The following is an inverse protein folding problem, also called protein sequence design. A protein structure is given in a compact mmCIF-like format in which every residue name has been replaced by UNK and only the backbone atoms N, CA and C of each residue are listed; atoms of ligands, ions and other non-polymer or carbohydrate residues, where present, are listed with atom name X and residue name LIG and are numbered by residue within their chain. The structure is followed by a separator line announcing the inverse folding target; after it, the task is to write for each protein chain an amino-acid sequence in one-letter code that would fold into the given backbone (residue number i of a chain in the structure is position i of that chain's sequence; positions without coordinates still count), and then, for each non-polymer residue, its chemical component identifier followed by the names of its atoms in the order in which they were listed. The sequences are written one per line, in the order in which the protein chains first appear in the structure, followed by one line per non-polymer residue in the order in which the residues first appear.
data_IF_106449996552
#
_entry.id   IF_106449996552
#
_cell.length_a   1.000
_cell.length_b   1.000
_cell.length_c   1.000
_cell.angle_alpha   90.00
_cell.angle_beta   90.00
_cell.angle_gamma   90.00
#
_symmetry.space_group_name_H-M   'P 1'
#
loop_
_entity.id
_entity.type
_entity.pdbx_description
1 polymer ?
#
# COMPACT_ATOMS: atom_id res chain seq x y z
N UNK A 1 -3.27 -25.98 -6.33
CA UNK A 1 -4.07 -25.45 -7.30
C UNK A 1 -3.44 -24.96 -8.23
N UNK A 2 -3.73 -25.04 -9.33
CA UNK A 2 -3.46 -24.25 -10.65
C UNK A 2 -3.51 -22.68 -10.97
N UNK A 3 -2.09 -21.93 -11.78
CA UNK A 3 -2.38 -20.75 -11.29
C UNK A 3 -3.56 -20.54 -11.94
N UNK A 4 -4.30 -20.67 -13.04
CA UNK A 4 -5.51 -20.94 -13.40
C UNK A 4 -6.49 -20.45 -12.33
N UNK A 5 -6.55 -21.09 -11.72
CA UNK A 5 -7.31 -21.04 -10.07
C UNK A 5 -7.37 -20.23 -9.33
N UNK A 6 -6.22 -20.01 -9.08
CA UNK A 6 -5.81 -18.71 -8.69
C UNK A 6 -6.14 -17.41 -8.77
N UNK A 7 -6.42 -17.06 -10.02
CA UNK A 7 -6.54 -15.62 -10.76
C UNK A 7 -7.90 -15.22 -9.87
N UNK A 8 -8.60 -16.13 -10.20
CA UNK A 8 -10.24 -15.34 -10.04
C UNK A 8 -10.55 -15.32 -8.45
N UNK A 9 -9.89 -15.65 -7.45
CA UNK A 9 -9.55 -15.51 -5.79
C UNK A 9 -8.62 -14.19 -6.09
N UNK A 10 -7.76 -14.07 -6.32
CA UNK A 10 -6.47 -12.78 -6.45
C UNK A 10 -7.31 -11.26 -7.09
N UNK A 11 -8.38 -11.61 -8.27
CA UNK A 11 -8.97 -10.92 -8.72
C UNK A 11 -10.02 -10.29 -7.67
N UNK A 12 -10.69 -11.38 -7.12
CA UNK A 12 -11.52 -10.96 -5.70
C UNK A 12 -10.58 -9.99 -4.85
N UNK A 13 -9.32 -10.22 -4.69
CA UNK A 13 -9.17 -9.67 -3.17
C UNK A 13 -8.70 -8.17 -3.53
N UNK A 14 -8.51 -8.18 -5.05
CA UNK A 14 -7.79 -6.73 -5.14
C UNK A 14 -8.50 -5.59 -4.89
N UNK A 15 -8.99 -5.48 -3.57
CA UNK A 15 -9.80 -3.98 -3.35
C UNK A 15 -9.46 -3.58 -1.97
N UNK A 16 -10.13 -2.39 -1.59
CA UNK A 16 -9.62 -1.48 -0.80
C UNK A 16 -9.16 -2.34 0.26
N UNK A 17 -8.45 -2.27 1.45
CA UNK A 17 -8.48 -3.15 2.40
C UNK A 17 -7.48 -4.17 2.67
N UNK A 18 -7.29 -4.41 1.27
CA UNK A 18 -6.31 -5.85 0.88
C UNK A 18 -4.78 -5.81 0.93
N UNK A 19 -4.26 -6.24 1.93
CA UNK A 19 -2.64 -6.19 1.95
C UNK A 19 -2.13 -7.73 0.95
N UNK A 20 -1.32 -6.89 0.26
CA UNK A 20 -0.41 -7.76 -0.46
C UNK A 20 0.66 -7.87 -0.11
N UNK A 21 2.04 -8.70 -1.15
CA UNK A 21 3.25 -8.62 -0.45
C UNK A 21 3.59 -8.82 -2.20
N UNK A 22 4.57 -7.89 -2.83
CA UNK A 22 4.99 -7.94 -4.07
C UNK A 22 6.51 -7.54 -4.12
N UNK A 23 7.39 -7.80 -4.65
CA UNK A 23 8.47 -6.89 -5.80
C UNK A 23 8.83 -5.54 -6.48
N UNK A 24 9.23 -4.98 -5.78
CA UNK A 24 9.50 -3.16 -6.33
C UNK A 24 10.48 -2.88 -6.21
N UNK A 25 10.42 -1.96 -7.14
CA UNK A 25 11.87 -1.71 -8.08
C UNK A 25 12.34 -0.12 -8.07
N UNK A 26 13.50 0.32 -8.46
CA UNK A 26 13.64 1.51 -8.00
C UNK A 26 12.74 2.51 -8.99
N UNK A 27 12.35 2.01 -10.07
CA UNK A 27 11.51 2.40 -10.92
C UNK A 27 10.14 2.62 -10.35
N UNK A 28 9.61 2.05 -9.10
CA UNK A 28 8.44 2.31 -8.60
C UNK A 28 8.64 3.31 -7.59
N UNK A 29 9.62 3.93 -7.14
CA UNK A 29 9.79 5.08 -6.45
C UNK A 29 10.72 4.54 -4.91
N UNK A 30 10.55 2.95 -4.81
CA UNK A 30 11.99 2.86 -3.68
C UNK A 30 13.46 2.79 -3.60
N UNK A 31 13.45 2.87 -2.42
CA UNK A 31 15.23 3.39 -2.05
C UNK A 31 15.68 1.85 -1.70
N UNK A 32 16.06 1.03 -2.50
CA UNK A 32 16.84 -0.60 -2.30
C UNK A 32 18.08 -0.11 -0.74
N UNK A 33 17.83 -1.17 0.35
CA UNK A 33 18.82 -1.14 1.27
C UNK A 33 20.29 -0.96 0.98
N UNK A 34 20.61 -1.48 -0.25
CA UNK A 34 22.50 -1.67 -0.48
C UNK A 34 22.38 -1.67 -2.11
N UNK A 35 23.32 -0.86 -2.35
CA UNK A 35 23.65 -0.50 -3.46
C UNK A 35 23.91 -1.34 -4.91
N UNK A 36 23.71 -2.85 -4.20
CA UNK A 36 23.98 -4.40 -4.76
C UNK A 36 22.47 -4.52 -4.97
N UNK A 37 21.91 -3.82 -4.08
CA UNK A 37 19.99 -4.66 -4.66
C UNK A 37 19.34 -3.86 -5.39
N UNK A 38 18.69 -4.67 -6.36
CA UNK A 38 17.44 -4.29 -7.40
C UNK A 38 16.64 -3.72 -7.18
N UNK A 39 15.85 -4.50 -6.16
CA UNK A 39 14.49 -4.68 -5.99
C UNK A 39 14.41 -4.77 -4.00
N UNK A 40 13.23 -4.96 -3.88
CA UNK A 40 13.01 -5.12 -2.10
C UNK A 40 11.43 -5.87 -2.52
N UNK A 41 11.47 -6.56 -1.52
CA UNK A 41 10.27 -7.68 -1.66
C UNK A 41 9.19 -6.18 -0.26
N UNK A 42 7.76 -5.71 -0.20
CA UNK A 42 7.06 -4.85 0.47
C UNK A 42 5.81 -5.43 0.42
N UNK A 43 5.12 -5.32 1.53
CA UNK A 43 3.83 -5.44 1.92
C UNK A 43 3.00 -3.87 1.45
N UNK A 44 2.23 -3.88 1.22
CA UNK A 44 1.15 -2.84 0.98
C UNK A 44 -0.14 -3.26 1.28
N UNK A 45 -0.66 -1.88 1.39
CA UNK A 45 -2.02 -1.93 1.45
C UNK A 45 -3.37 -0.99 -0.01
N UNK A 46 -4.09 -2.00 -0.24
CA UNK A 46 -4.43 -1.25 -1.07
C UNK A 46 -5.48 -0.39 -1.10
N UNK A 47 -6.07 1.04 -1.36
CA UNK A 47 -6.87 2.32 -1.02
C UNK A 47 -7.57 2.47 -1.80
N UNK A 48 -7.62 2.23 -2.73
CA UNK A 48 -8.91 1.69 -4.12
C UNK A 48 -8.41 1.59 -5.14
N UNK A 49 -9.24 1.57 -6.48
CA UNK A 49 -9.35 1.24 -7.66
C UNK A 49 -9.62 2.02 -8.55
N UNK A 50 -9.25 2.45 -9.49
CA UNK A 50 -10.39 3.28 -10.58
C UNK A 50 -11.39 2.76 -11.40
N UNK A 51 -11.98 3.75 -11.77
CA UNK A 51 -13.27 3.36 -12.24
C UNK A 51 -13.30 1.89 -13.60
N UNK A 52 -12.15 2.01 -14.20
CA UNK A 52 -12.23 0.78 -14.87
C UNK A 52 -11.23 -0.65 -14.60
N UNK A 53 -10.52 -0.16 -12.85
CA UNK A 53 -10.12 -1.73 -12.75
C UNK A 53 -8.58 -1.42 -12.89
N UNK A 54 -8.01 -1.26 -14.04
CA UNK A 54 -7.21 -1.40 -14.45
C UNK A 54 -5.67 -0.28 -13.93
N UNK A 55 -5.88 0.22 -12.53
CA UNK A 55 -4.75 1.01 -11.63
C UNK A 55 -5.56 0.65 -10.18
N UNK A 56 -4.24 0.35 -9.43
CA UNK A 56 -4.94 0.89 -7.77
C UNK A 56 -4.11 1.71 -7.54
N UNK A 57 -4.96 2.45 -6.39
CA UNK A 57 -3.91 3.58 -5.21
C UNK A 57 -3.59 2.18 -4.15
N UNK A 58 -2.20 2.49 -3.33
CA UNK A 58 -1.80 1.62 -2.65
C UNK A 58 -0.38 2.31 -1.71
N UNK A 59 -0.73 2.13 -0.73
CA UNK A 59 0.43 2.69 0.66
C UNK A 59 1.28 1.59 0.95
N UNK A 60 2.67 1.42 0.48
CA UNK A 60 3.86 1.12 1.28
C UNK A 60 3.43 0.61 2.48
N UNK A 61 3.82 -0.23 3.41
CA UNK A 61 4.35 -0.35 4.21
C UNK A 61 6.11 -1.15 4.66
N UNK A 62 5.98 0.03 5.82
CA UNK A 62 7.67 0.02 5.98
C UNK A 62 7.78 -0.23 7.53
N UNK A 63 9.30 -1.12 7.55
CA UNK A 63 9.41 -1.57 8.72
C UNK A 63 9.51 -0.24 10.06
N UNK A 64 10.36 0.89 9.32
CA UNK A 64 10.87 2.12 9.89
C UNK A 64 10.60 3.25 9.13
N UNK A 65 10.35 4.50 10.11
CA UNK A 65 10.52 5.71 9.86
C UNK A 65 12.05 6.17 9.54
N UNK A 66 12.34 6.42 7.92
CA UNK A 66 13.96 7.24 8.00
C UNK A 66 14.28 8.43 8.84
N UNK A 67 14.67 8.21 9.74
CA UNK A 67 15.18 9.47 10.96
C UNK A 67 15.32 10.43 9.84
N UNK A 68 15.82 10.86 8.91
CA UNK A 68 16.45 11.88 7.91
C UNK A 68 15.23 12.65 7.71
N UNK A 69 14.29 11.71 7.56
CA UNK A 69 12.87 12.11 6.69
C UNK A 69 11.43 12.52 7.64
N UNK A 70 12.06 11.75 9.18
CA UNK A 70 10.87 11.79 9.87
C UNK A 70 10.58 13.20 10.20
N UNK A 71 11.45 14.40 10.40
CA UNK A 71 10.35 15.76 10.31
C UNK A 71 9.52 15.86 9.48
N UNK A 72 9.74 15.36 8.10
CA UNK A 72 9.10 16.38 7.05
C UNK A 72 7.43 14.75 6.58
N UNK A 73 7.96 14.02 7.18
CA UNK A 73 7.04 12.88 6.86
C UNK A 73 6.47 12.15 8.21
N UNK A 74 6.90 12.07 8.89
CA UNK A 74 6.55 11.89 10.24
C UNK A 74 5.22 11.33 10.38
N UNK A 75 4.51 12.54 10.25
CA UNK A 75 3.12 12.80 10.80
C UNK A 75 2.34 12.61 9.86
N UNK A 76 2.65 11.73 8.49
CA UNK A 76 2.09 11.23 7.37
C UNK A 76 2.07 9.13 7.62
N UNK A 77 2.75 8.74 8.65
CA UNK A 77 2.99 7.45 8.80
C UNK A 77 2.07 7.16 9.72
N UNK A 78 1.64 5.76 9.62
CA UNK A 78 0.15 5.82 10.02
C UNK A 78 0.91 4.36 11.11
N UNK A 79 1.30 4.13 12.57
CA UNK A 79 1.65 2.85 12.82
C UNK A 79 0.20 1.58 12.90
N UNK A 80 0.64 0.61 12.57
CA UNK A 80 -0.07 -0.65 12.48
C UNK A 80 0.67 -1.79 13.80
N UNK A 81 -0.40 -2.36 14.40
CA UNK A 81 0.18 -3.19 15.35
C UNK A 81 0.27 -4.56 15.03
N UNK A 82 1.28 -5.34 15.64
CA UNK A 82 1.22 -6.61 15.07
C UNK A 82 0.47 -7.30 15.99
N UNK A 83 -0.44 -6.54 16.71
CA UNK A 83 -1.16 -7.28 18.19
C UNK A 83 -2.67 -7.67 17.37
N UNK A 84 -2.94 -6.66 16.37
CA UNK A 84 -3.67 -6.79 15.28
C UNK A 84 -3.84 -7.26 13.76
N UNK A 85 -2.62 -7.69 13.65
CA UNK A 85 -2.46 -8.56 12.46
C UNK A 85 -1.44 -9.57 11.86
N UNK A 86 -1.89 -10.82 11.88
CA UNK A 86 -0.40 -11.84 11.81
C UNK A 86 0.17 -11.83 10.65
N UNK A 87 -0.01 -10.98 9.62
CA UNK A 87 0.80 -10.81 8.34
C UNK A 87 2.26 -10.14 9.02
N UNK A 88 2.06 -8.98 10.25
CA UNK A 88 3.36 -8.19 10.72
C UNK A 88 4.38 -9.33 11.26
N UNK A 89 4.06 -10.69 11.86
CA UNK A 89 5.00 -11.62 12.14
C UNK A 89 5.84 -10.78 13.70
N UNK A 90 4.75 -10.03 14.48
CA UNK A 90 4.71 -9.80 15.97
C UNK A 90 5.97 -8.65 15.85
N UNK A 91 6.15 -7.84 14.63
CA UNK A 91 6.29 -6.44 14.61
C UNK A 91 5.99 -5.20 14.22
N UNK A 92 5.67 -4.28 14.91
CA UNK A 92 5.08 -2.94 14.46
C UNK A 92 5.43 -2.21 12.72
N UNK A 93 4.82 -1.82 12.19
CA UNK A 93 5.12 -1.39 10.89
C UNK A 93 4.48 -0.18 11.08
N UNK A 94 5.16 0.48 9.82
CA UNK A 94 4.18 1.93 9.33
C UNK A 94 4.08 1.85 8.32
N UNK A 95 2.79 2.19 7.65
CA UNK A 95 1.76 2.83 6.75
C UNK A 95 2.29 3.66 6.28
N UNK A 96 3.04 4.36 4.90
CA UNK A 96 3.25 5.15 4.08
C UNK A 96 1.71 6.03 3.21
N UNK A 97 1.86 7.24 4.55
CA UNK A 97 0.28 7.84 3.84
C UNK A 97 0.50 9.20 3.16
N UNK A 98 2.05 9.26 3.11
CA UNK A 98 2.62 10.70 2.49
C UNK A 98 2.62 10.05 0.94
N UNK A 99 3.07 9.40 0.43
CA UNK A 99 3.11 8.98 -1.05
C UNK A 99 2.60 8.07 -1.39
N UNK A 100 1.62 8.13 -2.03
CA UNK A 100 0.43 7.11 -2.47
C UNK A 100 1.03 6.91 -3.86
N UNK A 101 1.55 5.28 -3.89
CA UNK A 101 1.87 4.62 -4.94
C UNK A 101 0.43 4.42 -6.04
N UNK A 102 0.82 4.12 -7.28
CA UNK A 102 0.17 3.62 -8.18
C UNK A 102 0.60 2.66 -9.12
N UNK A 103 -0.62 1.52 -9.17
CA UNK A 103 0.20 -0.08 -9.99
C UNK A 103 -1.24 -0.46 -10.70
N UNK A 104 -0.56 -0.90 -11.65
CA UNK A 104 -1.38 -2.12 -12.24
C UNK A 104 -1.92 -2.54 -11.62
N UNK A 105 -3.43 -3.15 -11.95
CA UNK A 105 -3.75 -4.18 -11.09
C UNK A 105 -3.69 -5.75 -11.90
N UNK A 106 -3.52 -5.44 -12.64
CA UNK A 106 -2.83 -6.97 -13.59
C UNK A 106 -1.44 -7.24 -12.77
N UNK A 107 -0.19 -6.31 -12.24
CA UNK A 107 0.57 -6.62 -12.17
C UNK A 107 0.48 -7.23 -11.09
N UNK A 108 -0.30 -6.84 -9.67
CA UNK A 108 -0.94 -7.64 -8.30
C UNK A 108 -1.31 -8.89 -8.37
N UNK A 109 -2.30 -8.89 -9.42
CA UNK A 109 -2.60 -10.59 -9.84
C UNK A 109 -1.79 -11.36 -10.39
N UNK A 110 -0.49 -11.19 -11.14
CA UNK A 110 0.59 -11.99 -11.63
C UNK A 110 1.24 -11.89 -10.36
N UNK A 111 1.68 -11.15 -9.86
CA UNK A 111 2.64 -10.79 -9.27
C UNK A 111 2.48 -11.01 -7.25
N UNK A 112 1.38 -10.35 -7.18
CA UNK A 112 0.94 -9.86 -5.51
C UNK A 112 0.74 -11.45 -4.76
N UNK A 113 1.61 -11.55 -3.73
CA UNK A 113 0.67 -11.92 -2.81
C UNK A 113 0.04 -12.21 -1.16
N UNK A 114 -1.59 -12.21 -1.31
CA UNK A 114 -2.19 -12.30 -0.46
C UNK A 114 -1.98 -12.29 1.22
N UNK A 115 -1.69 -11.14 1.47
CA UNK A 115 -0.96 -11.00 3.13
C UNK A 115 -2.23 -11.12 4.00
N UNK A 116 -3.18 -10.29 3.59
CA UNK A 116 -4.63 -10.30 5.05
C UNK A 116 -5.38 -9.41 4.71
N UNK A 117 -6.40 -8.47 5.32
CA UNK A 117 -7.19 -7.15 5.37
C UNK A 117 -7.10 -6.01 6.73
N UNK A 118 -6.93 -5.44 6.16
CA UNK A 118 -6.84 -4.54 7.40
C UNK A 118 -7.98 -4.11 7.63
N UNK A 119 -8.32 -3.55 9.22
CA UNK A 119 -9.68 -3.01 9.67
C UNK A 119 -10.12 -1.80 9.06
N UNK A 120 -11.17 -2.08 9.13
CA UNK A 120 -12.06 -0.68 8.45
C UNK A 120 -11.58 0.56 9.28
N UNK A 121 -11.90 0.42 10.75
CA UNK A 121 -10.91 1.94 11.16
C UNK A 121 -9.26 2.00 10.83
N UNK A 122 -8.86 1.08 10.63
CA UNK A 122 -7.54 1.75 9.88
C UNK A 122 -7.49 2.13 8.98
N UNK A 123 -7.97 0.93 7.89
CA UNK A 123 -7.89 1.87 6.57
C UNK A 123 -9.14 3.37 6.54
N UNK A 124 -9.72 3.76 7.24
CA UNK A 124 -10.39 4.98 7.00
C UNK A 124 -9.37 6.11 7.47
N UNK A 125 -8.14 5.54 8.78
CA UNK A 125 -7.72 6.53 9.39
C UNK A 125 -6.30 6.35 8.35
N UNK A 126 -5.97 5.94 7.91
CA UNK A 126 -4.77 6.20 6.12
C UNK A 126 -5.13 6.70 5.61
N UNK A 127 -6.91 6.29 4.91
CA UNK A 127 -7.25 7.22 3.79
C UNK A 127 -7.60 8.70 3.70
N UNK A 128 -7.66 9.24 5.33
CA UNK A 128 -7.52 10.44 5.72
C UNK A 128 -6.48 11.09 5.91
N UNK A 129 -4.83 10.34 6.29
CA UNK A 129 -4.20 10.77 6.18
C UNK A 129 -3.58 11.02 4.38
N UNK A 130 -3.99 10.13 3.88
CA UNK A 130 -3.07 10.08 2.64
C UNK A 130 -4.44 11.49 1.84
N UNK A 131 -5.34 11.93 2.13
CA UNK A 131 -6.14 12.85 2.00
C UNK A 131 -5.56 14.26 2.38
N UNK A 132 -4.55 13.77 3.29
CA UNK A 132 -3.99 15.51 4.10
C UNK A 132 -2.35 15.37 3.38
N UNK A 133 -1.84 14.60 3.15
CA UNK A 133 -0.30 14.74 2.18
C UNK A 133 -0.48 15.87 0.73
N UNK A 134 0.81 16.76 1.42
CA UNK A 134 0.72 18.20 0.26
C UNK A 134 0.77 17.58 -1.03
N UNK A 135 1.39 16.28 -1.06
CA UNK A 135 2.35 15.42 -2.53
C UNK A 135 1.08 14.69 -3.28
N UNK A 136 -0.20 14.34 -2.55
CA UNK A 136 -0.76 13.49 -3.37
C UNK A 136 -2.34 14.58 -3.98
N UNK A 137 -2.53 14.61 -5.42
CA UNK A 137 -3.54 15.49 -5.55
C UNK A 137 -4.86 15.52 -6.04
N UNK A 138 -5.34 16.61 -5.66
CA UNK A 138 -7.04 15.96 -5.43
C UNK A 138 -7.49 15.00 -6.68
N UNK A 139 -6.98 15.26 -7.74
CA UNK A 139 -7.27 14.56 -9.03
C UNK A 139 -6.89 13.02 -8.64
N UNK A 140 -5.54 12.71 -8.17
CA UNK A 140 -5.50 11.21 -8.01
C UNK A 140 -6.58 10.52 -6.83
N UNK A 141 -6.53 11.41 -5.87
CA UNK A 141 -7.89 10.92 -4.92
C UNK A 141 -9.28 10.85 -5.35
N UNK A 142 -9.59 11.31 -6.17
CA UNK A 142 -10.99 10.86 -7.27
C UNK A 142 -10.74 10.18 -7.87
N UNK A 143 -9.57 9.87 -8.80
CA UNK A 143 -9.31 8.56 -9.45
C UNK A 143 -9.81 7.68 -9.04
N UNK A 144 -8.94 7.45 -7.75
CA UNK A 144 -9.19 5.87 -7.11
C UNK A 144 -10.71 5.94 -5.98
N UNK A 145 -11.57 7.15 -5.85
CA UNK A 145 -12.76 7.24 -5.42
C UNK A 145 -12.28 7.02 -3.69
N UNK A 146 -10.93 7.77 -3.31
CA UNK A 146 -11.19 7.81 -2.19
C UNK A 146 -10.60 9.19 -1.74
N UNK A 147 -11.02 10.43 -2.27
CA UNK A 147 -10.73 11.87 -1.80
C UNK A 147 -12.32 11.81 -0.92
N UNK A 148 -12.31 12.66 -0.02
CA UNK A 148 -13.14 12.63 1.14
C UNK A 148 -12.55 14.35 1.73
N UNK A 149 -13.99 14.87 1.77
CA UNK A 149 -14.02 16.33 2.64
C UNK A 149 -14.69 16.03 3.72
N UNK A 150 -14.26 17.10 5.08
CA UNK A 150 -14.63 16.85 6.09
C UNK A 150 -16.06 17.55 6.36
#
# INVERSE_FOLDING_TARGET
MEIGELRPLKEMAVKPGSVFRMRFYPQDGIVPKDSSDTSRDKYFIILGKDNKGGYVALSLINTAINENLRQRIGAFQYQISSSDYEFLNGKDRFVDCYDMKEVASERIIEQGDYAGLISETDLKAIIKLVNDSPIVSVAKLKRYEIYYVD
#
